data_IF_560044020817
#
_entry.id   IF_560044020817
#
_cell.length_a   1.000
_cell.length_b   1.000
_cell.length_c   1.000
_cell.angle_alpha   90.00
_cell.angle_beta   90.00
_cell.angle_gamma   90.00
#
_symmetry.space_group_name_H-M   'P 1'
#
loop_
_entity.id
_entity.type
_entity.pdbx_description
1 polymer ?
#
# COMPACT_ATOMS: atom_id res chain seq x y z
N UNK A 1 -25.72 -1.21 -10.89
CA UNK A 1 -25.51 -1.72 -10.05
C UNK A 1 -25.78 -3.37 -10.26
N UNK A 2 -24.68 -4.15 -10.37
CA UNK A 2 -24.91 -5.45 -10.53
C UNK A 2 -26.24 -6.27 -9.56
N UNK A 3 -27.05 -7.17 -10.40
CA UNK A 3 -27.97 -7.76 -9.32
C UNK A 3 -27.37 -8.81 -8.41
N UNK A 4 -27.43 -8.35 -6.88
CA UNK A 4 -26.75 -9.14 -6.12
C UNK A 4 -27.46 -10.88 -6.20
N UNK A 5 -26.41 -11.62 -5.16
CA UNK A 5 -26.30 -12.98 -5.17
C UNK A 5 -27.10 -13.32 -5.20
N UNK A 6 -27.28 -12.65 -3.74
CA UNK A 6 -29.20 -13.49 -3.38
C UNK A 6 -30.05 -13.90 -4.65
N UNK A 7 -30.46 -12.56 -5.12
CA UNK A 7 -31.48 -12.49 -6.00
C UNK A 7 -31.42 -13.35 -7.69
N UNK A 8 -29.69 -13.71 -7.81
CA UNK A 8 -29.44 -14.80 -8.38
C UNK A 8 -29.44 -16.45 -7.75
N UNK A 9 -29.30 -16.40 -6.97
CA UNK A 9 -29.41 -17.89 -5.91
C UNK A 9 -31.02 -18.11 -6.08
N UNK A 10 -32.05 -16.90 -6.01
CA UNK A 10 -33.31 -17.16 -6.25
C UNK A 10 -33.96 -17.53 -7.75
N UNK A 11 -33.29 -16.52 -8.12
CA UNK A 11 -34.10 -16.59 -9.25
C UNK A 11 -33.35 -18.04 -10.33
N UNK A 12 -32.35 -18.38 -10.09
CA UNK A 12 -31.92 -19.90 -10.04
C UNK A 12 -32.71 -20.96 -9.26
N UNK A 13 -33.11 -21.14 -8.10
CA UNK A 13 -33.80 -21.75 -7.55
C UNK A 13 -33.00 -22.44 -7.05
N UNK A 14 -31.74 -21.99 -6.11
CA UNK A 14 -30.96 -22.48 -5.67
C UNK A 14 -31.47 -22.04 -3.86
N UNK A 15 -31.83 -21.12 -4.25
CA UNK A 15 -32.32 -20.42 -2.41
C UNK A 15 -34.37 -20.48 -2.24
N UNK A 16 -34.76 -20.59 -1.48
CA UNK A 16 -36.32 -20.54 -1.65
C UNK A 16 -36.65 -19.72 0.03
N UNK A 17 -37.26 -18.46 -0.40
CA UNK A 17 -37.64 -17.89 0.75
C UNK A 17 -38.85 -18.08 0.71
N UNK A 18 -40.13 -18.66 -0.05
CA UNK A 18 -41.23 -19.01 0.21
C UNK A 18 -41.76 -17.25 -0.40
N UNK A 19 -41.05 -17.01 -0.96
CA UNK A 19 -42.05 -15.56 -1.62
C UNK A 19 -41.93 -14.10 -0.62
N UNK A 20 -41.46 -14.18 0.51
CA UNK A 20 -41.19 -12.91 1.58
C UNK A 20 -40.08 -12.41 1.68
N UNK A 21 -39.83 -11.29 0.88
CA UNK A 21 -38.45 -10.23 1.08
C UNK A 21 -38.15 -9.92 1.62
N UNK A 22 -39.13 -9.96 3.04
CA UNK A 22 -38.43 -9.52 4.56
C UNK A 22 -37.42 -10.54 4.74
N UNK A 23 -37.73 -11.86 4.51
CA UNK A 23 -36.60 -12.95 4.64
C UNK A 23 -35.13 -12.56 4.08
N UNK A 24 -35.41 -12.11 2.59
CA UNK A 24 -34.18 -11.99 1.35
C UNK A 24 -33.28 -10.59 2.68
N UNK A 25 -34.17 -9.98 3.19
CA UNK A 25 -33.41 -8.79 4.07
C UNK A 25 -32.52 -9.16 4.71
N UNK A 26 -33.34 -10.32 5.31
CA UNK A 26 -32.44 -11.18 6.96
C UNK A 26 -31.30 -11.57 6.06
N UNK A 27 -31.39 -12.37 5.15
CA UNK A 27 -30.43 -13.17 4.92
C UNK A 27 -29.48 -11.93 4.11
N UNK A 28 -29.54 -11.25 3.82
CA UNK A 28 -28.81 -9.84 3.27
C UNK A 28 -27.79 -9.19 4.39
N UNK A 29 -28.73 -8.92 5.33
CA UNK A 29 -27.85 -8.51 6.66
C UNK A 29 -27.28 -9.33 7.53
N UNK A 30 -26.93 -10.44 7.18
CA UNK A 30 -26.24 -11.11 7.71
C UNK A 30 -25.32 -11.39 7.36
N UNK A 31 -25.03 -11.50 5.57
CA UNK A 31 -24.30 -11.04 4.69
C UNK A 31 -23.35 -10.07 5.16
N UNK A 32 -23.85 -9.36 5.46
CA UNK A 32 -23.48 -7.42 5.17
C UNK A 32 -22.54 -7.55 6.60
N UNK A 33 -23.08 -9.06 7.97
CA UNK A 33 -22.28 -8.80 8.89
C UNK A 33 -20.78 -9.49 8.67
N UNK A 34 -20.66 -10.97 7.85
CA UNK A 34 -19.81 -11.77 7.40
C UNK A 34 -18.77 -10.93 6.66
N UNK A 35 -19.34 -10.11 5.88
CA UNK A 35 -18.69 -8.91 4.98
C UNK A 35 -17.78 -8.41 5.68
N UNK A 36 -18.25 -7.62 6.97
CA UNK A 36 -17.75 -6.73 7.83
C UNK A 36 -16.82 -7.63 8.67
N UNK A 37 -16.85 -9.19 9.35
CA UNK A 37 -15.83 -9.68 9.31
C UNK A 37 -15.06 -10.14 8.60
N UNK A 38 -14.89 -10.44 7.49
CA UNK A 38 -13.80 -10.38 6.41
C UNK A 38 -13.32 -9.12 6.34
N UNK A 39 -13.60 -8.31 6.13
CA UNK A 39 -12.69 -6.84 5.91
C UNK A 39 -11.66 -6.73 7.11
N UNK A 40 -12.33 -7.30 8.30
CA UNK A 40 -11.55 -6.95 9.83
C UNK A 40 -10.37 -8.22 9.55
N UNK A 41 -10.70 -9.61 8.84
CA UNK A 41 -9.51 -10.50 9.37
C UNK A 41 -9.87 -11.27 7.92
N UNK A 42 -9.29 -10.23 6.62
CA UNK A 42 -9.05 -10.78 5.34
C UNK A 42 -8.60 -12.63 5.22
N UNK A 43 -7.94 -13.28 6.07
CA UNK A 43 -7.59 -14.59 6.20
C UNK A 43 -8.71 -15.49 6.03
N UNK A 44 -9.92 -15.02 6.58
CA UNK A 44 -10.97 -16.04 6.53
C UNK A 44 -11.35 -16.33 5.07
N UNK A 45 -11.37 -15.36 4.05
CA UNK A 45 -12.13 -15.42 2.66
C UNK A 45 -11.32 -17.15 2.06
N UNK A 46 -10.43 -17.16 2.59
CA UNK A 46 -9.64 -18.42 1.61
C UNK A 46 -10.73 -19.79 1.80
N UNK A 47 -11.23 -19.68 3.11
CA UNK A 47 -12.01 -20.64 3.18
C UNK A 47 -13.35 -20.27 3.24
N UNK A 48 -13.66 -19.58 3.16
CA UNK A 48 -15.02 -18.56 2.66
C UNK A 48 -15.16 -18.87 1.60
N UNK A 49 -14.38 -18.79 0.25
CA UNK A 49 -14.31 -19.12 -1.05
C UNK A 49 -14.48 -20.34 -1.45
N UNK A 50 -13.82 -21.09 -0.94
CA UNK A 50 -13.93 -22.88 -0.92
C UNK A 50 -15.11 -23.17 0.03
N UNK A 51 -15.79 -23.13 0.48
CA UNK A 51 -17.09 -23.18 0.91
C UNK A 51 -17.86 -22.81 0.43
N UNK A 52 -18.10 -21.41 -0.57
CA UNK A 52 -19.25 -21.09 -1.55
C UNK A 52 -19.26 -21.50 -2.73
N UNK A 53 -18.38 -21.59 -3.01
CA UNK A 53 -18.40 -22.59 -4.60
C UNK A 53 -18.68 -24.02 -4.59
N UNK A 54 -18.74 -24.87 -3.64
CA UNK A 54 -18.86 -25.93 -2.85
C UNK A 54 -20.03 -26.63 -2.81
N UNK A 55 -21.10 -26.92 -3.53
CA UNK A 55 -22.49 -27.26 -3.81
C UNK A 55 -22.58 -28.60 -2.51
N UNK A 56 -21.69 -29.35 -2.44
CA UNK A 56 -21.60 -30.51 -1.67
C UNK A 56 -20.86 -30.13 -0.22
N UNK A 57 -20.78 -28.77 0.93
CA UNK A 57 -20.21 -28.67 1.70
C UNK A 57 -21.18 -29.42 2.78
N UNK A 58 -20.09 -30.07 3.60
CA UNK A 58 -20.82 -30.46 5.16
C UNK A 58 -21.75 -29.03 5.90
N UNK A 59 -22.86 -29.84 6.46
CA UNK A 59 -23.60 -28.77 7.38
C UNK A 59 -22.64 -28.38 8.62
N UNK A 60 -21.47 -29.44 9.29
CA UNK A 60 -20.95 -28.80 10.21
C UNK A 60 -19.56 -28.50 10.21
N UNK A 61 -19.42 -27.58 8.44
CA UNK A 61 -18.05 -26.77 8.18
C UNK A 61 -18.03 -25.44 9.07
N UNK A 62 -17.27 -25.27 9.60
CA UNK A 62 -17.13 -24.14 10.34
C UNK A 62 -17.70 -22.70 9.86
N UNK A 63 -17.63 -22.57 8.21
CA UNK A 63 -17.55 -21.55 8.02
C UNK A 63 -19.48 -21.39 7.58
N UNK A 64 -19.84 -22.57 7.39
CA UNK A 64 -21.15 -23.26 7.26
C UNK A 64 -22.15 -22.27 8.63
N UNK A 65 -21.26 -22.97 9.75
CA UNK A 65 -21.71 -22.84 11.45
C UNK A 65 -21.83 -21.26 11.43
N UNK A 66 -20.79 -20.30 10.97
CA UNK A 66 -20.64 -19.17 11.70
C UNK A 66 -21.20 -18.35 10.89
N UNK A 67 -22.13 -18.30 9.44
CA UNK A 67 -23.20 -18.11 8.35
C UNK A 67 -24.76 -18.31 9.09
N UNK A 68 -24.62 -19.44 9.74
CA UNK A 68 -26.25 -19.62 10.24
C UNK A 68 -25.91 -19.22 11.69
N UNK A 69 -24.87 -19.22 12.54
CA UNK A 69 -24.68 -17.73 13.27
C UNK A 69 -25.24 -16.70 13.11
N UNK A 70 -24.52 -15.83 12.34
CA UNK A 70 -24.77 -14.59 12.09
C UNK A 70 -26.26 -14.51 11.42
N UNK A 71 -27.24 -15.62 10.34
CA UNK A 71 -28.70 -15.55 10.20
C UNK A 71 -28.99 -15.50 11.37
N UNK A 72 -28.85 -16.03 12.43
CA UNK A 72 -29.90 -16.74 13.81
C UNK A 72 -29.83 -15.35 14.33
N UNK A 73 -29.47 -13.99 14.41
CA UNK A 73 -29.03 -12.82 14.64
C UNK A 73 -30.01 -12.01 14.21
N UNK A 74 -30.44 -12.11 12.84
CA UNK A 74 -31.56 -11.45 12.26
C UNK A 74 -33.04 -11.86 11.49
N UNK A 75 -32.37 -13.53 12.25
CA UNK A 75 -33.75 -14.34 11.78
C UNK A 75 -34.15 -15.35 12.64
N UNK A 76 -34.40 -15.15 14.07
CA UNK A 76 -34.19 -16.07 14.85
C UNK A 76 -35.16 -17.26 14.47
N UNK A 77 -36.50 -16.79 14.08
CA UNK A 77 -36.93 -18.33 13.61
C UNK A 77 -36.58 -19.07 12.51
N UNK A 78 -35.62 -18.91 11.52
CA UNK A 78 -35.27 -19.26 10.65
C UNK A 78 -35.48 -20.71 10.68
N UNK A 79 -34.84 -21.90 11.82
CA UNK A 79 -34.64 -23.08 11.95
C UNK A 79 -36.19 -23.89 11.44
N UNK A 80 -37.47 -22.67 12.27
CA UNK A 80 -38.98 -23.39 11.30
C UNK A 80 -39.41 -23.27 10.03
N UNK A 81 -38.36 -22.49 8.89
CA UNK A 81 -38.51 -22.93 7.55
C UNK A 81 -37.80 -23.86 7.29
N UNK A 82 -36.80 -24.18 7.53
CA UNK A 82 -36.30 -25.34 6.69
C UNK A 82 -36.39 -26.58 7.27
N UNK A 83 -36.17 -27.92 6.67
CA UNK A 83 -36.94 -29.32 7.24
C UNK A 83 -35.19 -29.81 7.91
N UNK A 84 -34.08 -29.07 7.43
CA UNK A 84 -32.56 -29.13 7.62
C UNK A 84 -32.00 -28.11 8.24
N UNK A 85 -30.78 -28.47 7.96
CA UNK A 85 -29.68 -27.38 7.67
C UNK A 85 -29.62 -26.36 6.76
N UNK A 86 -30.00 -25.40 5.84
CA UNK A 86 -30.00 -24.51 5.48
C UNK A 86 -28.94 -24.26 4.30
N UNK A 87 -27.91 -25.50 3.99
CA UNK A 87 -26.28 -25.28 3.77
C UNK A 87 -26.34 -24.52 2.33
N UNK A 88 -27.25 -24.43 1.34
CA UNK A 88 -27.16 -23.59 0.36
C UNK A 88 -27.86 -22.04 0.61
N UNK A 89 -28.34 -22.07 2.12
CA UNK A 89 -28.59 -20.83 1.80
C UNK A 89 -27.47 -19.83 2.90
N UNK A 90 -26.69 -20.90 4.00
CA UNK A 90 -25.65 -20.45 4.66
C UNK A 90 -24.35 -20.12 3.24
N UNK A 91 -24.09 -20.89 2.36
CA UNK A 91 -23.78 -20.71 0.96
C UNK A 91 -23.72 -18.78 0.44
N UNK A 92 -24.91 -18.81 0.21
CA UNK A 92 -25.58 -17.77 -0.12
C UNK A 92 -25.27 -16.37 0.01
N UNK A 93 -25.17 -16.84 1.56
CA UNK A 93 -25.04 -15.81 2.22
C UNK A 93 -23.36 -15.83 2.39
N UNK A 94 -22.68 -16.16 2.74
CA UNK A 94 -20.80 -16.42 2.35
C UNK A 94 -20.36 -15.86 1.48
N UNK A 95 -21.10 -15.93 -0.15
CA UNK A 95 -21.14 -15.60 -1.35
C UNK A 95 -21.38 -13.88 -1.17
N UNK A 96 -22.40 -13.73 -1.04
CA UNK A 96 -22.76 -12.62 -1.37
C UNK A 96 -21.82 -11.30 -0.09
N UNK A 97 -21.38 -11.92 1.03
CA UNK A 97 -20.44 -11.82 1.97
C UNK A 97 -19.11 -11.40 1.24
N UNK A 98 -18.69 -12.51 0.74
CA UNK A 98 -17.42 -12.32 0.18
C UNK A 98 -17.40 -11.01 -0.89
N UNK A 99 -18.80 -11.19 -1.64
CA UNK A 99 -18.51 -10.07 -2.72
C UNK A 99 -19.08 -8.50 -2.26
N UNK A 100 -19.38 -8.33 -1.42
CA UNK A 100 -19.42 -7.15 -0.25
C UNK A 100 -18.17 -6.87 0.02
N UNK A 101 -17.43 -7.94 0.94
CA UNK A 101 -15.94 -7.50 0.93
C UNK A 101 -15.04 -7.77 -0.13
N UNK A 102 -15.36 -7.94 -1.05
CA UNK A 102 -14.29 -7.71 -2.19
C UNK A 102 -14.17 -6.38 -2.84
N UNK A 103 -15.10 -5.70 -2.87
CA UNK A 103 -15.25 -4.50 -3.90
C UNK A 103 -14.67 -3.59 -2.71
N UNK A 104 -14.19 -3.17 -1.68
CA UNK A 104 -13.38 -2.23 -0.62
C UNK A 104 -12.51 -3.06 -0.16
N UNK A 105 -12.17 -4.48 -0.26
CA UNK A 105 -10.95 -5.34 0.06
C UNK A 105 -9.89 -5.91 -1.14
N UNK A 106 -9.54 -5.27 -1.39
CA UNK A 106 -8.25 -5.72 -2.77
C UNK A 106 -8.10 -7.45 -2.38
N UNK A 107 -7.55 -7.58 -1.24
CA UNK A 107 -6.95 -8.77 -1.16
C UNK A 107 -7.41 -9.52 -0.66
N UNK A 108 -9.32 -9.42 -0.54
CA UNK A 108 -10.81 -10.68 -0.81
C UNK A 108 -10.46 -10.79 -2.36
N UNK A 109 -10.88 -9.68 -3.05
CA UNK A 109 -10.78 -9.88 -3.98
C UNK A 109 -9.89 -10.81 -4.88
N UNK A 110 -8.77 -10.56 -4.39
CA UNK A 110 -7.82 -11.30 -5.01
C UNK A 110 -7.92 -12.62 -4.60
N UNK A 111 -7.67 -13.02 -3.48
CA UNK A 111 -8.12 -14.52 -3.04
C UNK A 111 -9.61 -14.85 -3.70
N UNK A 112 -10.71 -14.52 -3.72
CA UNK A 112 -12.22 -14.71 -4.43
C UNK A 112 -11.80 -15.26 -5.87
N UNK A 113 -11.10 -14.61 -6.47
CA UNK A 113 -10.70 -15.14 -8.31
C UNK A 113 -9.87 -15.99 -8.24
N UNK A 114 -8.51 -16.10 -7.38
CA UNK A 114 -7.81 -17.16 -7.10
C UNK A 114 -8.38 -18.63 -7.14
N UNK A 115 -9.48 -18.65 -6.28
CA UNK A 115 -9.35 -19.65 -5.61
C UNK A 115 -10.75 -20.45 -6.24
N UNK A 116 -11.75 -19.11 -7.06
CA UNK A 116 -12.45 -19.42 -7.69
C UNK A 116 -12.35 -19.96 -9.44
N UNK A 117 -11.13 -20.02 -9.66
CA UNK A 117 -10.87 -19.95 -11.07
C UNK A 117 -10.34 -21.37 -11.01
N UNK A 118 -9.62 -21.60 -9.58
CA UNK A 118 -9.47 -23.31 -8.89
C UNK A 118 -10.42 -24.67 -8.99
N UNK A 119 -11.59 -24.24 -8.10
CA UNK A 119 -12.65 -24.59 -7.69
C UNK A 119 -13.35 -24.93 -9.04
N UNK A 120 -13.37 -23.98 -10.31
CA UNK A 120 -14.31 -24.09 -11.52
C UNK A 120 -13.04 -24.77 -12.60
N UNK A 121 -11.86 -25.11 -12.24
CA UNK A 121 -11.69 -25.71 -13.42
C UNK A 121 -11.32 -27.27 -12.84
N UNK A 122 -12.53 -27.83 -11.72
CA UNK A 122 -12.79 -29.00 -11.25
C UNK A 122 -13.98 -30.11 -11.68
N UNK A 123 -14.38 -28.45 -11.24
CA UNK A 123 -16.05 -28.57 -10.85
C UNK A 123 -16.88 -28.85 -12.56
N UNK A 124 -18.08 -29.46 -12.02
CA UNK A 124 -18.93 -30.06 -13.17
C UNK A 124 -19.83 -28.46 -13.50
N UNK A 125 -19.90 -27.97 -14.75
CA UNK A 125 -20.78 -27.17 -14.76
C UNK A 125 -22.58 -27.27 -14.39
N UNK A 126 -22.75 -26.77 -13.72
CA UNK A 126 -24.08 -26.68 -13.28
C UNK A 126 -24.90 -24.83 -13.35
N UNK A 127 -26.03 -24.85 -13.01
CA UNK A 127 -26.64 -23.54 -12.94
C UNK A 127 -26.42 -22.90 -11.70
N UNK A 128 -25.77 -23.49 -10.25
CA UNK A 128 -24.45 -22.82 -9.32
C UNK A 128 -23.41 -22.62 -10.45
N UNK A 129 -22.57 -22.97 -11.15
CA UNK A 129 -21.39 -21.98 -11.83
C UNK A 129 -21.91 -21.05 -12.70
N UNK A 130 -23.10 -21.24 -13.50
CA UNK A 130 -23.75 -20.04 -14.25
C UNK A 130 -23.69 -18.90 -13.13
N UNK A 131 -24.54 -19.23 -12.26
CA UNK A 131 -24.66 -18.03 -11.33
C UNK A 131 -23.20 -16.88 -11.04
N UNK A 132 -22.12 -17.61 -10.70
CA UNK A 132 -21.08 -17.54 -10.31
C UNK A 132 -20.15 -16.46 -11.66
N UNK A 133 -20.16 -17.01 -12.87
CA UNK A 133 -19.73 -16.44 -13.67
C UNK A 133 -19.37 -15.07 -13.90
N UNK A 134 -19.96 -14.32 -14.01
CA UNK A 134 -20.13 -13.13 -14.15
C UNK A 134 -19.66 -12.74 -13.07
N UNK A 135 -20.07 -12.53 -11.97
CA UNK A 135 -19.18 -12.15 -10.63
C UNK A 135 -17.95 -12.19 -10.48
N UNK A 136 -17.47 -13.29 -10.88
CA UNK A 136 -16.01 -13.78 -11.02
C UNK A 136 -15.45 -13.05 -12.09
N UNK A 137 -16.18 -12.72 -13.06
CA UNK A 137 -15.62 -11.84 -14.22
C UNK A 137 -15.65 -10.47 -13.65
N UNK A 138 -16.61 -9.83 -13.20
CA UNK A 138 -16.46 -8.19 -12.35
C UNK A 138 -15.52 -8.04 -11.89
N UNK A 139 -14.95 -9.17 -10.57
CA UNK A 139 -14.38 -9.22 -9.36
C UNK A 139 -12.57 -9.01 -10.27
N UNK A 140 -12.09 -10.16 -10.94
CA UNK A 140 -11.33 -10.09 -11.87
C UNK A 140 -10.77 -9.12 -12.40
N UNK A 141 -11.76 -8.66 -13.20
CA UNK A 141 -11.32 -7.33 -14.23
C UNK A 141 -10.73 -6.17 -13.34
N UNK A 142 -11.02 -6.20 -11.91
CA UNK A 142 -10.64 -4.99 -11.02
C UNK A 142 -9.67 -5.13 -10.55
N UNK A 143 -9.30 -6.82 -9.88
CA UNK A 143 -7.84 -7.27 -9.72
C UNK A 143 -6.58 -7.39 -10.72
N UNK A 144 -7.31 -7.55 -11.86
CA UNK A 144 -6.32 -8.05 -13.24
C UNK A 144 -6.08 -6.19 -13.45
N UNK A 145 -7.13 -5.53 -13.38
CA UNK A 145 -6.35 -4.02 -13.50
C UNK A 145 -5.56 -2.94 -12.63
N UNK A 146 -5.73 -3.66 -11.33
CA UNK A 146 -4.84 -3.21 -10.33
C UNK A 146 -3.67 -4.33 -10.02
N UNK A 147 -3.45 -5.35 -10.56
CA UNK A 147 -1.96 -6.11 -10.82
C UNK A 147 -1.00 -5.56 -12.25
N UNK A 148 -2.02 -5.56 -13.28
CA UNK A 148 -1.12 -4.71 -14.54
C UNK A 148 -0.59 -3.86 -14.35
N UNK A 149 -1.07 -2.50 -13.93
CA UNK A 149 -0.98 -1.12 -12.80
C UNK A 149 0.31 -1.24 -12.26
N UNK A 150 0.57 -2.34 -11.46
CA UNK A 150 1.37 -2.64 -9.98
C UNK A 150 2.91 -3.43 -11.45
N UNK A 151 2.51 -3.58 -12.23
CA UNK A 151 3.16 -4.77 -13.53
C UNK A 151 3.77 -3.82 -14.34
N UNK A 152 3.13 -2.58 -14.49
CA UNK A 152 3.47 -1.49 -15.52
C UNK A 152 4.74 -1.25 -15.88
N UNK A 153 5.80 -0.88 -16.81
CA UNK A 153 6.62 -0.14 -16.98
C UNK A 153 5.84 1.03 -17.92
N UNK A 154 6.27 2.31 -16.95
CA UNK A 154 5.69 3.35 -17.61
C UNK A 154 5.99 4.01 -19.22
N UNK A 155 5.39 4.31 -20.11
CA UNK A 155 5.81 4.99 -21.56
C UNK A 155 6.51 6.26 -21.60
N UNK A 156 6.44 7.14 -20.40
CA UNK A 156 7.48 7.98 -19.34
C UNK A 156 7.38 8.37 -18.23
N UNK A 157 8.82 8.45 -17.78
CA UNK A 157 8.76 8.71 -16.50
C UNK A 157 8.07 10.03 -16.23
N UNK A 158 7.38 10.67 -15.67
CA UNK A 158 6.85 12.22 -15.31
C UNK A 158 7.58 12.54 -13.96
N UNK A 159 9.19 13.50 -14.17
CA UNK A 159 9.31 13.65 -12.55
C UNK A 159 8.04 14.53 -12.07
N UNK A 160 7.98 14.84 -11.01
CA UNK A 160 7.88 15.56 -9.75
C UNK A 160 7.52 16.96 -10.63
N UNK A 161 7.00 17.52 -10.64
CA UNK A 161 7.13 19.07 -10.89
C UNK A 161 7.98 19.78 -9.64
N UNK A 162 9.23 20.11 -9.49
CA UNK A 162 9.39 20.90 -8.51
C UNK A 162 8.98 22.08 -8.03
N UNK A 163 7.85 21.54 -6.64
CA UNK A 163 7.62 23.42 -6.24
C UNK A 163 8.74 23.85 -4.94
N UNK A 164 9.38 24.53 -5.94
CA UNK A 164 10.17 24.96 -4.86
C UNK A 164 9.33 26.26 -4.51
N UNK A 165 9.53 26.53 -2.97
CA UNK A 165 9.14 27.79 -2.63
C UNK A 165 9.64 28.39 -2.51
N UNK A 166 10.52 29.36 -3.29
CA UNK A 166 11.20 31.02 -3.17
C UNK A 166 11.02 31.25 -1.98
N UNK A 167 11.73 31.27 -1.14
CA UNK A 167 11.63 32.23 0.44
C UNK A 167 11.39 33.16 0.57
N UNK A 168 10.76 34.02 1.31
CA UNK A 168 10.94 35.25 1.72
C UNK A 168 11.64 36.03 2.15
N UNK A 169 12.65 36.93 1.11
CA UNK A 169 13.96 37.79 1.47
C UNK A 169 12.89 39.05 2.72
N UNK A 170 14.16 38.55 3.81
CA UNK A 170 13.53 39.62 5.06
C UNK A 170 14.17 40.80 4.73
N UNK A 171 13.24 42.41 4.61
CA UNK A 171 13.39 43.37 4.12
C UNK A 171 14.69 43.86 4.94
N UNK A 172 16.20 44.03 4.12
CA UNK A 172 17.34 44.84 4.69
C UNK A 172 16.85 45.84 6.24
N UNK A 173 17.03 46.10 7.32
CA UNK A 173 16.63 47.21 7.80
C UNK A 173 17.80 47.92 7.89
N UNK A 174 17.73 49.06 7.85
CA UNK A 174 18.23 50.46 7.79
C UNK A 174 18.27 51.18 9.50
N UNK A 175 19.35 50.92 10.01
CA UNK A 175 19.42 51.53 11.27
C UNK A 175 20.03 52.63 11.02
N UNK A 176 19.68 54.32 11.53
CA UNK A 176 20.77 55.15 11.71
C UNK A 176 20.63 55.34 13.49
N UNK A 177 21.60 55.71 13.77
CA UNK A 177 22.55 56.52 15.45
C UNK A 177 21.77 57.78 15.47
N UNK A 178 21.27 57.44 16.49
CA UNK A 178 20.28 59.18 17.17
C UNK A 178 21.50 60.16 16.83
N UNK A 179 21.31 61.31 16.82
CA UNK A 179 21.98 62.30 16.05
C UNK A 179 22.28 62.95 17.54
N UNK A 180 23.93 63.50 17.71
CA UNK A 180 24.05 63.72 18.97
C UNK A 180 23.51 65.49 19.48
N UNK A 181 22.42 65.48 20.17
CA UNK A 181 21.50 66.47 20.23
C UNK A 181 22.46 67.41 20.81
N UNK A 182 23.36 67.32 21.83
CA UNK A 182 24.01 67.79 23.11
C UNK A 182 25.59 68.58 21.97
N UNK A 183 25.98 67.78 21.33
CA UNK A 183 26.98 68.03 20.43
C UNK A 183 26.78 69.26 19.50
N UNK A 184 25.58 68.71 19.18
CA UNK A 184 24.85 69.92 17.89
C UNK A 184 24.47 71.44 18.42
N UNK A 185 23.79 71.17 19.48
CA UNK A 185 23.81 72.73 20.56
C UNK A 185 25.01 73.27 20.94
N UNK A 186 26.03 72.51 21.01
CA UNK A 186 27.36 73.11 21.32
C UNK A 186 27.87 74.04 20.76
N UNK A 187 27.43 73.29 18.95
CA UNK A 187 27.75 73.69 17.83
C UNK A 187 27.07 75.14 17.69
N UNK A 188 25.54 75.03 17.77
CA UNK A 188 24.62 76.74 18.06
C UNK A 188 25.83 77.23 18.71
N UNK A 189 25.78 77.39 19.83
CA UNK A 189 25.88 78.02 20.92
C UNK A 189 27.52 78.72 20.61
N UNK A 190 27.88 78.06 20.51
CA UNK A 190 29.82 78.08 19.90
C UNK A 190 29.30 79.05 18.73
N UNK A 191 28.54 79.27 17.97
CA UNK A 191 28.08 79.97 16.73
C UNK A 191 27.29 81.52 17.05
N UNK A 192 26.74 81.00 18.07
CA UNK A 192 26.65 82.49 18.58
C UNK A 192 27.56 83.55 19.28
N UNK A 193 28.23 83.10 19.85
CA UNK A 193 29.74 84.06 20.57
C UNK A 193 30.67 83.17 20.61
N UNK A 194 31.67 84.12 21.32
CA UNK A 194 32.85 84.03 21.32
C UNK A 194 33.05 83.00 22.90
N UNK A 195 32.27 83.15 23.11
CA UNK A 195 32.86 82.38 25.13
C UNK A 195 31.83 81.68 25.26
N UNK A 196 31.60 80.45 24.18
CA UNK A 196 30.56 79.08 24.81
C UNK A 196 31.57 78.59 25.41
N UNK A 197 30.93 77.71 27.14
CA UNK A 197 31.49 76.92 27.99
C UNK A 197 30.56 75.59 27.80
N UNK A 198 31.10 74.71 27.62
CA UNK A 198 30.50 73.33 27.51
C UNK A 198 29.81 72.89 29.00
N UNK A 199 28.88 72.67 29.19
CA UNK A 199 27.87 72.59 30.62
C UNK A 199 28.56 71.01 31.19
N UNK A 200 28.65 70.53 30.29
CA UNK A 200 29.57 68.99 30.74
C UNK A 200 30.52 68.77 30.94
N UNK A 201 31.53 69.16 30.55
CA UNK A 201 32.81 69.62 30.49
C UNK A 201 33.77 70.47 31.41
N UNK A 202 32.96 71.68 31.84
CA UNK A 202 33.37 72.75 32.52
C UNK A 202 34.87 73.41 31.97
N UNK A 203 34.93 73.18 30.85
CA UNK A 203 36.25 74.04 30.34
C UNK A 203 35.36 74.74 29.27
N UNK A 204 36.07 75.53 28.59
CA UNK A 204 36.34 76.81 27.68
C UNK A 204 36.42 75.77 26.34
N UNK A 205 35.37 75.17 25.47
CA UNK A 205 36.41 74.33 24.47
C UNK A 205 36.73 75.57 23.26
N UNK A 206 37.96 75.22 23.45
CA UNK A 206 39.03 76.30 22.35
C UNK A 206 38.23 75.19 21.24
N UNK A 207 37.68 75.91 20.65
CA UNK A 207 37.98 76.50 19.13
C UNK A 207 37.04 76.68 17.79
N UNK A 208 37.15 77.83 17.25
CA UNK A 208 36.33 78.35 16.30
C UNK A 208 34.79 78.69 16.43
N UNK A 209 34.46 79.39 17.98
CA UNK A 209 33.25 80.02 18.53
C UNK A 209 33.25 81.17 17.43
N UNK A 210 31.76 82.14 17.44
CA UNK A 210 32.06 83.53 16.81
C UNK A 210 32.45 84.66 17.41
N UNK A 211 33.57 85.37 16.36
CA UNK A 211 34.51 86.23 17.44
C UNK A 211 34.22 87.33 17.68
N UNK A 212 32.49 87.62 16.83
CA UNK A 212 31.71 88.71 16.81
C UNK A 212 30.55 88.83 17.97
N UNK A 213 29.95 89.58 18.82
CA UNK A 213 28.74 89.06 19.50
C UNK A 213 27.97 90.50 18.60
N UNK A 214 26.41 90.31 18.88
CA UNK A 214 25.04 90.38 17.85
C UNK A 214 25.02 91.95 18.63
N UNK A 215 25.53 92.72 19.64
CA UNK A 215 25.24 93.56 19.98
C UNK A 215 26.64 94.80 19.58
N UNK A 216 27.86 94.36 19.30
CA UNK A 216 28.81 95.07 19.12
C UNK A 216 29.72 95.44 17.49
N UNK A 217 29.09 94.08 17.42
CA UNK A 217 29.26 94.75 15.66
C UNK A 217 28.01 93.27 14.70
N UNK A 218 26.56 93.65 14.38
CA UNK A 218 26.05 92.95 13.64
C UNK A 218 25.94 92.41 12.64
N UNK A 219 26.28 93.10 11.66
CA UNK A 219 26.62 92.62 10.49
C UNK A 219 27.73 91.29 10.06
N UNK A 220 28.87 91.76 11.00
CA UNK A 220 30.04 90.79 11.13
C UNK A 220 28.83 89.75 11.73
N UNK A 221 28.84 89.81 12.94
CA UNK A 221 28.33 88.58 13.56
C UNK A 221 27.22 87.56 12.79
N UNK A 222 26.52 88.30 12.11
CA UNK A 222 25.72 87.29 11.14
C UNK A 222 25.76 86.42 9.95
N UNK A 223 26.83 87.32 9.56
CA UNK A 223 27.57 86.48 8.74
C UNK A 223 28.35 85.06 9.19
N UNK A 224 29.24 85.78 10.30
CA UNK A 224 30.22 84.62 10.80
C UNK A 224 28.82 83.25 11.67
N UNK A 225 27.66 83.83 12.42
CA UNK A 225 26.93 82.92 12.86
C UNK A 225 26.12 81.94 11.65
N UNK A 226 25.85 82.11 10.82
CA UNK A 226 25.67 81.69 9.71
C UNK A 226 26.20 80.81 9.34
N UNK A 227 27.56 81.27 8.78
CA UNK A 227 28.10 80.08 7.97
C UNK A 227 28.62 78.82 9.39
N UNK A 228 29.11 79.09 10.35
CA UNK A 228 29.31 78.30 11.63
C UNK A 228 28.18 77.25 12.07
N UNK A 229 26.94 77.57 11.93
CA UNK A 229 25.83 77.16 11.88
C UNK A 229 25.28 76.06 11.02
N UNK A 230 25.86 76.56 10.30
CA UNK A 230 25.61 75.52 9.03
C UNK A 230 26.58 74.57 8.70
N UNK A 231 27.76 74.97 9.74
CA UNK A 231 29.05 73.82 9.60
C UNK A 231 28.67 73.04 10.49
N UNK A 232 28.33 73.30 11.80
CA UNK A 232 27.79 72.07 12.84
C UNK A 232 26.21 71.55 12.49
N UNK A 233 25.27 72.25 11.62
CA UNK A 233 24.45 71.42 10.86
C UNK A 233 24.98 70.20 10.15
N UNK A 234 25.91 70.36 8.97
CA UNK A 234 26.42 69.73 8.04
C UNK A 234 26.95 68.42 8.66
N UNK A 235 27.81 68.66 9.74
CA UNK A 235 28.80 68.05 10.33
C UNK A 235 27.28 66.61 10.72
N UNK A 236 26.69 67.25 11.92
CA UNK A 236 25.53 66.01 12.11
C UNK A 236 24.99 65.45 11.09
N UNK A 237 24.66 65.99 9.96
CA UNK A 237 23.89 65.46 8.86
C UNK A 237 25.15 64.31 8.55
N UNK A 238 25.92 64.73 8.03
CA UNK A 238 27.23 63.56 7.85
C UNK A 238 27.43 62.64 8.53
N UNK A 239 27.66 63.19 9.99
CA UNK A 239 27.43 61.84 11.19
C UNK A 239 26.44 60.88 11.06
N UNK A 240 25.51 61.54 11.34
CA UNK A 240 24.11 60.84 10.78
C UNK A 240 23.83 59.72 9.82
N UNK A 241 24.46 60.55 8.36
CA UNK A 241 24.22 59.62 7.30
C UNK A 241 25.24 58.63 6.75
N UNK A 242 27.07 58.96 7.78
CA UNK A 242 27.90 57.88 8.01
C UNK A 242 27.81 56.79 9.21
N UNK A 243 26.68 57.54 10.10
CA UNK A 243 26.31 56.33 11.29
C UNK A 243 25.18 55.18 10.74
N UNK A 244 24.52 55.58 9.07
CA UNK A 244 23.49 54.76 8.82
C UNK A 244 24.51 53.47 8.63
N UNK A 245 23.64 52.12 9.21
CA UNK A 245 24.36 50.76 8.92
C UNK A 245 23.42 50.08 8.46
N UNK A 246 23.84 49.31 7.12
CA UNK A 246 22.65 48.39 6.74
C UNK A 246 22.89 46.78 7.26
N UNK A 247 22.27 46.36 8.18
CA UNK A 247 22.10 44.98 8.45
C UNK A 247 22.22 44.16 7.33
N UNK A 248 22.96 42.75 7.53
CA UNK A 248 22.98 41.66 7.00
C UNK A 248 21.89 40.80 6.46
N UNK A 249 22.00 40.68 5.18
CA UNK A 249 20.87 39.85 5.02
C UNK A 249 21.26 38.34 5.62
N UNK A 250 20.42 37.79 6.12
CA UNK A 250 20.41 36.36 6.47
C UNK A 250 19.83 35.54 5.40
N UNK A 251 20.54 34.79 4.63
CA UNK A 251 20.48 34.38 3.53
C UNK A 251 20.73 32.65 4.47
N UNK A 252 21.03 32.52 5.47
CA UNK A 252 21.14 30.84 6.38
C UNK A 252 19.75 29.80 5.90
N UNK A 253 19.00 30.57 5.83
CA UNK A 253 17.32 29.44 6.04
C UNK A 253 17.11 29.94 4.81
N UNK A 254 16.82 30.94 3.76
CA UNK A 254 16.39 30.70 2.45
C UNK A 254 17.32 29.23 1.71
N UNK A 255 18.45 29.63 1.95
CA UNK A 255 19.77 28.22 1.28
C UNK A 255 19.30 26.79 1.80
N UNK A 256 19.07 27.26 3.05
CA UNK A 256 18.90 25.85 4.08
C UNK A 256 17.34 25.21 3.36
N UNK A 257 16.60 26.07 3.12
CA UNK A 257 14.97 25.46 2.79
C UNK A 257 14.71 25.07 1.40
N UNK A 258 15.94 25.77 0.11
CA UNK A 258 16.17 25.33 -0.73
C UNK A 258 17.02 24.24 -1.19
N UNK A 259 17.64 24.15 -0.74
CA UNK A 259 18.73 22.74 -0.59
C UNK A 259 17.94 21.69 0.50
N UNK A 260 16.88 21.59 0.93
CA UNK A 260 15.76 20.71 1.35
C UNK A 260 14.78 20.35 0.32
N UNK A 261 14.28 21.53 -0.40
CA UNK A 261 13.50 20.99 -1.49
C UNK A 261 13.95 20.62 -2.43
N UNK A 262 15.39 20.88 -3.19
CA UNK A 262 16.30 20.17 -3.49
C UNK A 262 16.22 18.51 -3.44
N UNK A 263 16.55 18.30 -2.07
CA UNK A 263 16.88 16.91 -2.08
C UNK A 263 15.65 16.34 -1.62
N UNK A 264 14.54 16.60 -1.32
CA UNK A 264 13.53 16.04 -1.85
C UNK A 264 12.83 15.71 -2.99
N UNK A 265 12.67 16.96 -3.90
CA UNK A 265 12.76 16.67 -5.44
C UNK A 265 13.66 15.28 -6.22
N UNK A 266 14.48 15.47 -5.61
CA UNK A 266 15.55 14.46 -6.07
C UNK A 266 15.47 13.01 -5.52
N UNK A 267 15.12 12.63 -4.48
CA UNK A 267 14.44 11.85 -3.88
C UNK A 267 13.04 10.85 -4.50
N UNK A 268 12.09 12.11 -4.76
CA UNK A 268 11.12 11.60 -5.43
C UNK A 268 11.38 11.19 -6.87
N UNK A 269 12.08 11.99 -7.55
CA UNK A 269 12.31 11.74 -8.61
C UNK A 269 13.52 9.97 -8.64
N UNK A 270 14.49 10.04 -7.91
CA UNK A 270 15.16 8.58 -7.78
C UNK A 270 13.83 7.67 -7.29
N UNK A 271 12.62 7.83 -6.65
CA UNK A 271 11.84 6.95 -6.66
C UNK A 271 10.79 6.61 -7.41
N UNK A 272 10.47 7.68 -8.32
CA UNK A 272 9.60 7.39 -9.03
C UNK A 272 10.48 6.54 -10.65
N UNK A 273 11.63 7.11 -10.81
CA UNK A 273 12.44 6.10 -11.89
C UNK A 273 12.68 4.99 -11.48
N UNK A 274 12.86 4.09 -9.76
CA UNK A 274 13.07 3.61 -9.48
C UNK A 274 11.68 2.59 -9.49
N UNK A 275 10.44 3.19 -9.30
CA UNK A 275 9.46 2.37 -9.19
C UNK A 275 8.89 1.84 -10.92
N UNK A 276 9.75 3.10 -11.98
CA UNK A 276 9.11 2.56 -13.11
C UNK A 276 10.08 1.59 -13.63
N UNK A 277 11.30 1.22 -13.21
CA UNK A 277 12.37 0.19 -13.43
C UNK A 277 11.81 -1.20 -12.83
N UNK A 278 11.18 -0.89 -11.61
CA UNK A 278 10.85 -2.13 -10.91
C UNK A 278 9.98 -3.08 -11.70
N UNK A 279 9.22 -2.60 -12.56
CA UNK A 279 8.26 -4.15 -13.68
C UNK A 279 9.01 -4.38 -14.03
N UNK A 280 9.86 -4.02 -15.08
CA UNK A 280 11.06 -4.65 -16.15
C UNK A 280 11.97 -5.46 -15.47
N UNK A 281 12.33 -5.25 -14.63
CA UNK A 281 13.52 -5.93 -14.06
C UNK A 281 12.82 -7.46 -13.38
N UNK A 282 11.34 -7.26 -12.69
CA UNK A 282 10.72 -8.19 -12.82
C UNK A 282 10.59 -9.24 -13.77
N UNK A 283 10.34 -8.21 -15.10
CA UNK A 283 9.85 -9.63 -16.06
C UNK A 283 11.25 -9.95 -16.49
N UNK A 284 12.22 -9.18 -16.97
CA UNK A 284 13.43 -9.91 -16.93
C UNK A 284 13.73 -10.88 -15.66
N UNK A 285 13.78 -10.88 -14.67
CA UNK A 285 13.70 -12.11 -14.16
C UNK A 285 13.18 -12.92 -14.48
N UNK A 286 11.81 -13.51 -14.36
CA UNK A 286 10.67 -14.16 -14.89
C UNK A 286 11.72 -14.58 -16.31
N UNK A 287 11.84 -13.95 -17.20
CA UNK A 287 12.20 -14.51 -18.65
C UNK A 287 13.58 -15.37 -17.99
N UNK A 288 14.31 -14.78 -17.63
CA UNK A 288 15.62 -15.55 -16.91
C UNK A 288 15.77 -16.73 -16.08
N UNK A 289 14.00 -16.98 -15.55
CA UNK A 289 14.33 -18.17 -14.79
C UNK A 289 13.80 -18.77 -15.39
N UNK A 290 12.85 -18.54 -16.30
CA UNK A 290 11.90 -19.48 -17.47
C UNK A 290 13.47 -20.12 -18.18
N UNK A 291 14.47 -19.50 -18.86
CA UNK A 291 15.66 -19.62 -20.22
C UNK A 291 16.45 -20.67 -19.04
N UNK A 292 16.84 -19.95 -17.72
CA UNK A 292 17.56 -20.91 -17.19
C UNK A 292 16.70 -22.22 -16.39
N UNK A 293 15.72 -22.59 -16.37
CA UNK A 293 14.89 -23.48 -15.32
C UNK A 293 15.77 -23.86 -14.16
N UNK A 294 16.13 -22.60 -13.10
CA UNK A 294 16.79 -22.96 -12.33
C UNK A 294 15.86 -22.59 -10.94
N UNK A 295 15.67 -23.90 -10.06
CA UNK A 295 15.11 -23.55 -8.96
C UNK A 295 16.51 -22.39 -7.96
N UNK A 296 15.85 -21.46 -7.51
CA UNK A 296 16.67 -20.59 -6.64
C UNK A 296 16.14 -21.17 -5.20
N UNK A 297 15.20 -22.10 -4.88
CA UNK A 297 15.18 -22.37 -3.24
C UNK A 297 15.94 -23.98 -3.10
N UNK A 298 16.14 -24.22 -4.08
CA UNK A 298 16.56 -25.86 -4.21
C UNK A 298 18.40 -25.47 -4.84
N UNK A 299 18.21 -24.63 -5.96
CA UNK A 299 19.92 -24.17 -6.14
C UNK A 299 20.16 -25.15 -6.91
N UNK A 300 19.12 -25.95 -7.71
CA UNK A 300 19.74 -27.17 -8.79
C UNK A 300 18.11 -26.65 -9.87
N UNK A 301 18.56 -27.36 -11.22
CA UNK A 301 17.72 -27.99 -12.13
C UNK A 301 16.30 -27.84 -12.17
N UNK A 302 15.34 -28.05 -12.71
CA UNK A 302 14.15 -28.53 -12.82
C UNK A 302 14.23 -29.48 -13.41
N UNK A 303 15.02 -29.38 -14.79
CA UNK A 303 15.16 -30.64 -15.21
C UNK A 303 15.88 -31.85 -14.38
N UNK A 304 16.25 -31.59 -13.29
CA UNK A 304 17.38 -32.79 -12.50
C UNK A 304 16.30 -33.02 -11.48
N UNK A 305 14.63 -33.03 -11.36
CA UNK A 305 13.87 -33.20 -10.51
C UNK A 305 12.32 -33.86 -10.99
N UNK A 306 11.71 -34.42 -10.08
CA UNK A 306 10.61 -35.56 -11.03
C UNK A 306 9.74 -34.49 -11.68
N UNK A 307 8.83 -34.42 -12.70
CA UNK A 307 8.13 -33.67 -12.95
C UNK A 307 6.98 -33.33 -11.94
N UNK A 308 7.02 -33.78 -11.30
CA UNK A 308 5.21 -33.07 -10.27
C UNK A 308 6.12 -32.50 -9.39
N UNK A 309 7.26 -33.11 -8.95
CA UNK A 309 7.88 -31.98 -7.81
C UNK A 309 8.56 -30.66 -8.40
N UNK A 310 9.29 -30.74 -9.32
CA UNK A 310 9.54 -29.13 -10.38
C UNK A 310 8.20 -28.26 -10.33
N UNK A 311 7.11 -29.16 -10.90
CA UNK A 311 5.58 -28.56 -11.28
C UNK A 311 5.54 -26.93 -10.16
N UNK A 312 5.70 -28.55 -8.88
CA UNK A 312 5.04 -27.81 -7.63
C UNK A 312 6.09 -26.68 -7.01
N UNK A 313 7.18 -26.98 -6.71
CA UNK A 313 8.87 -26.04 -6.58
C UNK A 313 8.59 -24.79 -7.70
N UNK A 314 8.42 -24.69 -9.08
CA UNK A 314 7.72 -23.93 -9.56
C UNK A 314 7.31 -23.16 -9.58
N UNK A 315 5.73 -23.45 -8.47
CA UNK A 315 4.91 -22.45 -8.76
C UNK A 315 5.04 -21.31 -7.47
N UNK A 316 5.90 -22.58 -6.40
CA UNK A 316 6.59 -22.13 -5.10
C UNK A 316 8.08 -20.80 -5.43
N UNK A 317 8.64 -21.11 -6.24
CA UNK A 317 9.60 -20.64 -7.15
C UNK A 317 9.57 -19.17 -7.37
N UNK A 318 8.07 -19.09 -8.10
CA UNK A 318 7.58 -17.74 -8.56
C UNK A 318 6.50 -17.03 -7.69
N UNK A 319 6.09 -17.84 -6.60
CA UNK A 319 5.71 -16.70 -6.16
C UNK A 319 6.25 -15.77 -4.92
N UNK A 320 7.54 -16.60 -4.89
CA UNK A 320 8.59 -15.64 -4.13
C UNK A 320 8.98 -14.62 -4.93
N UNK A 321 9.42 -14.56 -5.94
CA UNK A 321 9.97 -13.87 -7.03
C UNK A 321 9.03 -12.44 -7.47
N UNK A 322 7.56 -13.15 -7.08
CA UNK A 322 6.89 -11.81 -7.53
C UNK A 322 5.32 -11.19 -6.52
N UNK A 323 5.22 -10.06 -6.60
CA UNK A 323 4.20 -9.32 -5.97
C UNK A 323 3.46 -10.42 -5.70
N UNK A 324 2.41 -10.41 -4.15
CA UNK A 324 1.13 -10.94 -4.29
C UNK A 324 -0.21 -10.54 -4.66
N UNK A 325 0.00 -9.83 -5.68
CA UNK A 325 -0.80 -9.86 -6.96
C UNK A 325 0.14 -10.10 -7.72
N UNK A 326 -0.43 -10.52 -8.74
CA UNK A 326 -0.21 -10.80 -10.50
C UNK A 326 -1.04 -11.02 -11.64
N UNK A 327 -0.70 -10.50 -12.31
CA UNK A 327 -1.91 -10.17 -13.66
C UNK A 327 -2.17 -11.89 -14.05
N UNK A 328 -3.19 -12.02 -15.24
CA UNK A 328 -3.28 -13.28 -15.83
C UNK A 328 -2.20 -13.85 -16.71
N UNK A 329 -0.94 -12.84 -17.31
CA UNK A 329 -0.56 -13.07 -18.03
C UNK A 329 1.10 -14.04 -16.87
N UNK A 330 1.10 -13.85 -15.93
CA UNK A 330 2.26 -14.50 -14.71
C UNK A 330 1.56 -16.05 -15.25
N UNK A 331 0.15 -16.42 -14.61
CA UNK A 331 -0.31 -17.80 -14.33
C UNK A 331 -0.24 -18.54 -15.67
N UNK A 332 -0.14 -17.68 -16.81
CA UNK A 332 -0.12 -18.23 -18.15
C UNK A 332 1.64 -18.30 -18.37
N UNK A 333 2.06 -17.32 -18.13
CA UNK A 333 3.97 -17.74 -18.17
C UNK A 333 4.12 -19.04 -17.32
N UNK A 334 3.49 -19.49 -15.92
CA UNK A 334 4.00 -20.12 -15.41
C UNK A 334 3.63 -21.69 -16.03
N UNK A 335 2.47 -21.71 -16.46
CA UNK A 335 1.98 -23.03 -17.38
C UNK A 335 3.11 -23.25 -18.78
N UNK A 336 3.42 -22.10 -19.45
CA UNK A 336 4.10 -22.37 -20.42
C UNK A 336 5.73 -22.79 -20.09
N UNK A 337 6.34 -22.60 -18.49
CA UNK A 337 7.10 -22.73 -18.30
C UNK A 337 7.31 -23.95 -17.84
N UNK A 338 6.18 -24.33 -17.21
CA UNK A 338 5.89 -26.05 -17.15
C UNK A 338 6.31 -27.16 -18.08
N UNK A 339 5.47 -26.31 -19.19
CA UNK A 339 5.41 -27.43 -20.57
C UNK A 339 6.40 -27.17 -20.94
N UNK A 340 7.27 -26.42 -20.64
CA UNK A 340 8.64 -26.50 -21.61
C UNK A 340 9.97 -27.47 -20.75
N UNK A 341 9.33 -27.76 -20.10
CA UNK A 341 10.36 -28.87 -19.25
C UNK A 341 10.31 -30.29 -20.22
N UNK A 342 11.63 -30.93 -20.25
CA UNK A 342 12.01 -31.90 -21.50
C UNK A 342 10.79 -33.15 -21.20
N UNK A 343 10.66 -33.24 -19.54
CA UNK A 343 10.10 -34.28 -19.38
C UNK A 343 8.69 -34.61 -18.90
N UNK A 344 8.06 -33.85 -19.00
CA UNK A 344 6.59 -33.13 -19.02
C UNK A 344 5.88 -33.92 -20.45
N UNK A 345 5.09 -34.55 -20.03
CA UNK A 345 3.93 -34.92 -20.98
C UNK A 345 2.64 -33.80 -21.04
N UNK A 346 2.44 -32.95 -21.59
CA UNK A 346 1.84 -31.75 -21.35
C UNK A 346 0.19 -32.72 -21.70
N UNK A 347 -0.29 -33.59 -21.87
CA UNK A 347 -1.37 -34.29 -22.06
C UNK A 347 -2.01 -34.93 -20.78
N UNK A 348 -0.67 -35.56 -20.09
CA UNK A 348 -0.47 -36.02 -19.11
C UNK A 348 -1.10 -35.75 -17.75
N UNK A 349 -2.35 -36.11 -17.47
CA UNK A 349 -2.97 -36.02 -15.97
C UNK A 349 -2.87 -36.39 -14.91
N UNK A 350 -2.71 -36.06 -13.92
CA UNK A 350 -2.93 -36.69 -12.87
C UNK A 350 -3.74 -36.64 -11.32
N UNK A 351 -4.52 -37.61 -10.44
CA UNK A 351 -5.42 -37.38 -9.65
C UNK A 351 -4.59 -36.27 -8.81
N UNK A 352 -5.76 -35.04 -8.35
CA UNK A 352 -4.99 -34.05 -7.35
C UNK A 352 -4.99 -34.39 -6.38
N UNK A 353 -5.29 -35.69 -5.59
CA UNK A 353 -4.63 -36.13 -4.03
C UNK A 353 -3.32 -36.87 -4.69
N UNK A 354 -3.22 -37.38 -5.82
CA UNK A 354 -2.05 -38.45 -5.61
C UNK A 354 -0.63 -36.91 -5.75
N UNK A 355 -1.08 -36.15 -6.68
CA UNK A 355 -0.50 -34.79 -6.73
C UNK A 355 0.10 -34.47 -5.24
N UNK A 356 -0.91 -34.19 -4.50
CA UNK A 356 -0.59 -33.73 -3.03
C UNK A 356 0.03 -34.56 -2.10
N UNK A 357 0.14 -35.84 -2.14
CA UNK A 357 0.55 -36.79 -1.35
C UNK A 357 1.51 -37.14 -2.02
N UNK A 358 2.54 -36.87 -3.51
CA UNK A 358 3.69 -36.83 -3.63
C UNK A 358 4.58 -35.23 -3.22
N UNK A 359 3.89 -34.29 -3.35
CA UNK A 359 4.32 -33.21 -2.84
C UNK A 359 4.48 -33.20 -1.17
N UNK A 360 3.82 -33.56 -0.56
CA UNK A 360 4.00 -34.28 0.81
C UNK A 360 5.21 -35.00 0.87
N UNK A 361 5.82 -36.13 0.09
CA UNK A 361 6.86 -37.06 0.35
C UNK A 361 7.95 -36.84 -0.38
N UNK A 362 7.87 -35.82 -1.30
CA UNK A 362 9.35 -35.63 -1.84
C UNK A 362 9.94 -35.08 -1.02
N UNK A 363 11.11 -35.25 -0.60
CA UNK A 363 12.66 -34.08 -0.35
C UNK A 363 12.65 -33.40 -1.20
N UNK A 364 12.48 -32.89 -2.41
CA UNK A 364 12.61 -31.70 -2.87
C UNK A 364 11.99 -30.38 -2.45
N UNK A 365 10.69 -30.70 -2.01
CA UNK A 365 10.26 -29.93 -1.34
C UNK A 365 9.98 -29.37 0.13
N UNK A 366 10.86 -30.01 0.73
CA UNK A 366 10.89 -29.62 1.99
C UNK A 366 10.89 -28.10 2.56
N UNK A 367 11.58 -27.31 2.02
CA UNK A 367 12.01 -26.01 1.74
C UNK A 367 10.18 -24.93 1.49
N UNK A 368 9.45 -25.85 0.61
CA UNK A 368 8.39 -25.13 0.58
C UNK A 368 7.05 -25.44 1.12
N UNK A 369 7.36 -26.80 1.24
CA UNK A 369 6.76 -27.36 2.76
C UNK A 369 6.31 -26.16 4.22
N UNK A 370 7.47 -26.08 4.46
CA UNK A 370 7.85 -24.93 5.63
C UNK A 370 7.47 -24.02 5.65
N UNK A 371 7.58 -23.28 4.24
CA UNK A 371 6.88 -21.60 4.21
C UNK A 371 5.70 -21.94 3.73
N UNK A 372 4.93 -22.68 3.50
CA UNK A 372 3.61 -23.32 3.04
C UNK A 372 2.99 -23.12 4.61
N UNK A 373 3.24 -23.75 5.94
CA UNK A 373 3.27 -24.19 7.19
C UNK A 373 3.05 -22.49 7.96
N UNK A 374 3.69 -21.73 7.31
CA UNK A 374 3.96 -20.36 8.08
C UNK A 374 2.84 -19.53 7.24
N UNK A 375 2.34 -19.82 5.91
CA UNK A 375 0.95 -19.56 5.43
C UNK A 375 -0.05 -19.58 5.75
N UNK A 376 -0.39 -20.92 5.96
CA UNK A 376 -1.60 -21.71 6.16
C UNK A 376 -2.00 -22.58 7.54
N UNK A 377 -2.89 -22.36 8.13
CA UNK A 377 -3.24 -22.76 8.91
C UNK A 377 -3.77 -24.27 8.95
N UNK A 378 -3.55 -24.94 10.19
CA UNK A 378 -4.01 -26.49 10.01
C UNK A 378 -5.36 -26.41 9.25
N UNK A 379 -5.51 -27.45 8.92
CA UNK A 379 -7.01 -27.88 7.88
C UNK A 379 -8.03 -28.44 9.05
N UNK A 380 -8.81 -27.58 9.31
CA UNK A 380 -9.89 -27.57 10.30
C UNK A 380 -11.17 -27.76 9.78
N UNK A 381 -11.36 -27.27 9.05
CA UNK A 381 -12.72 -27.66 8.04
C UNK A 381 -12.02 -27.22 5.91
N UNK A 382 -13.03 -26.89 5.59
CA UNK A 382 -12.89 -26.38 3.75
C UNK A 382 -11.21 -25.46 3.99
N UNK A 383 -10.21 -25.75 3.33
CA UNK A 383 -9.20 -25.13 2.96
C UNK A 383 -7.98 -25.69 1.83
N UNK A 384 -7.45 -24.78 1.36
CA UNK A 384 -6.57 -24.78 -0.05
C UNK A 384 -5.46 -26.01 -0.11
N UNK A 385 -5.51 -26.69 -1.17
CA UNK A 385 -4.76 -27.70 -0.77
C UNK A 385 -3.28 -27.58 -0.74
N UNK A 386 -2.92 -26.75 -0.70
CA UNK A 386 -1.52 -26.29 -0.15
C UNK A 386 -1.26 -26.64 1.42
N UNK A 387 -2.33 -26.18 1.89
CA UNK A 387 -2.35 -26.49 3.88
C UNK A 387 -2.41 -27.89 3.98
N UNK A 388 -3.00 -29.06 3.42
CA UNK A 388 -2.57 -30.26 3.37
C UNK A 388 -0.79 -30.46 2.91
N UNK A 389 -0.76 -29.97 2.06
CA UNK A 389 0.67 -29.86 1.68
C UNK A 389 1.87 -29.59 2.61
N UNK A 390 1.42 -28.60 2.98
CA UNK A 390 2.41 -27.94 4.23
C UNK A 390 2.40 -28.72 5.29
N UNK A 391 0.88 -28.73 5.90
CA UNK A 391 0.70 -29.85 7.64
C UNK A 391 0.82 -31.52 7.15
N UNK A 392 2.05 -31.93 6.62
CA UNK A 392 2.23 -33.75 6.17
C UNK A 392 1.78 -34.76 7.43
N UNK A 393 1.50 -33.99 8.93
CA UNK A 393 1.27 -34.37 9.81
C UNK A 393 -0.70 -35.01 9.95
N UNK A 394 -1.45 -34.35 9.09
CA UNK A 394 -2.72 -34.14 8.98
C UNK A 394 -2.87 -35.69 8.24
N UNK A 395 -3.90 -36.38 8.60
CA UNK A 395 -3.99 -38.13 7.69
C UNK A 395 -4.93 -38.03 6.90
N UNK A 396 -5.66 -36.47 6.72
CA UNK A 396 -6.45 -36.98 5.36
C UNK A 396 -6.05 -36.49 4.19
N UNK A 397 -5.02 -36.77 3.89
CA UNK A 397 -4.69 -36.31 2.08
C UNK A 397 -4.92 -37.77 1.57
N UNK A 398 -4.63 -39.10 2.68
CA UNK A 398 -4.58 -40.41 1.64
C UNK A 398 -5.70 -41.18 1.88
N UNK A 399 -6.86 -40.84 2.85
CA UNK A 399 -8.48 -40.83 3.14
C UNK A 399 -9.03 -39.94 1.75
N UNK A 400 -9.66 -40.40 1.14
CA UNK A 400 -10.59 -39.78 -0.01
C UNK A 400 -11.57 -38.85 0.38
N UNK A 401 -12.39 -39.28 1.52
CA UNK A 401 -13.55 -38.97 1.97
C UNK A 401 -12.59 -37.54 2.89
N UNK A 402 -11.87 -37.78 3.76
CA UNK A 402 -11.25 -36.94 4.29
C UNK A 402 -10.78 -35.37 3.21
N UNK A 403 -10.04 -36.01 2.22
CA UNK A 403 -9.22 -35.10 1.54
C UNK A 403 -10.60 -34.31 0.72
N UNK A 404 -11.93 -34.72 -0.16
CA UNK A 404 -13.23 -34.24 -0.61
C UNK A 404 -13.14 -33.40 0.70
N UNK A 405 -13.51 -33.66 2.29
CA UNK A 405 -14.19 -32.81 3.03
C UNK A 405 -13.32 -31.55 3.35
N UNK A 406 -12.09 -31.83 3.35
CA UNK A 406 -11.02 -30.58 3.84
C UNK A 406 -10.73 -29.36 2.68
N UNK A 407 -10.78 -30.20 1.17
CA UNK A 407 -10.23 -29.14 0.16
C UNK A 407 -11.90 -28.68 -0.74
N UNK A 408 -12.62 -29.95 -0.95
CA UNK A 408 -13.67 -29.91 -1.62
C UNK A 408 -13.40 -30.17 -3.45
N UNK A 409 -12.28 -30.60 -3.52
CA UNK A 409 -11.73 -31.16 -5.04
C UNK A 409 -12.42 -32.68 -4.92
N UNK A 410 -13.26 -32.83 -5.79
CA UNK A 410 -13.87 -34.06 -6.62
C UNK A 410 -13.02 -35.16 -6.36
N UNK A 411 -13.42 -36.47 -5.72
CA UNK A 411 -12.59 -37.37 -6.19
C UNK A 411 -12.14 -37.71 -7.60
N UNK A 412 -12.76 -37.82 -8.46
CA UNK A 412 -12.51 -37.73 -10.33
C UNK A 412 -11.56 -36.35 -10.80
N UNK A 413 -11.25 -35.50 -10.09
CA UNK A 413 -10.61 -34.09 -10.32
C UNK A 413 -8.99 -34.62 -10.61
N UNK A 414 -8.64 -34.35 -11.60
CA UNK A 414 -7.41 -34.34 -13.06
C UNK A 414 -7.01 -33.59 -13.42
N UNK A 415 -5.70 -33.21 -13.09
CA UNK A 415 -4.55 -31.56 -13.69
C UNK A 415 -3.48 -32.29 -14.48
N UNK A 416 -2.99 -31.45 -15.20
CA UNK A 416 -1.68 -31.38 -16.04
C UNK A 416 -1.07 -31.18 -15.18
N UNK A 417 -0.02 -30.86 -14.82
CA UNK A 417 1.20 -30.99 -14.44
C UNK A 417 1.53 -29.10 -14.70
N UNK A 418 1.07 -28.28 -15.88
CA UNK A 418 0.94 -26.81 -15.94
C UNK A 418 -0.16 -26.84 -15.12
N UNK A 419 -1.43 -27.26 -15.27
CA UNK A 419 -2.56 -26.78 -14.31
C UNK A 419 -2.24 -26.64 -12.96
N UNK A 420 -1.65 -28.15 -12.81
CA UNK A 420 -1.61 -28.47 -10.88
C UNK A 420 -0.28 -26.62 -10.51
N UNK A 421 1.04 -26.75 -11.21
CA UNK A 421 1.34 -25.40 -11.03
C UNK A 421 0.48 -23.74 -10.92
N UNK A 422 -0.36 -23.86 -11.32
CA UNK A 422 -1.27 -22.59 -11.68
C UNK A 422 -1.68 -22.77 -10.92
N UNK A 423 -2.39 -23.71 -10.83
CA UNK A 423 -3.52 -24.17 -9.26
C UNK A 423 -2.23 -23.82 -7.23
N UNK A 424 -1.39 -24.41 -7.47
CA UNK A 424 -0.68 -24.16 -5.99
C UNK A 424 -0.26 -22.70 -6.13
N UNK A 425 0.16 -22.12 -7.51
CA UNK A 425 0.30 -20.94 -7.52
C UNK A 425 -0.59 -20.00 -6.93
N UNK A 426 -1.69 -19.99 -7.69
CA UNK A 426 -3.27 -19.48 -7.30
C UNK A 426 -3.49 -19.65 -5.93
N UNK A 427 -3.05 -20.70 -5.42
CA UNK A 427 -3.34 -20.48 -3.65
C UNK A 427 -2.35 -19.77 -3.10
N UNK A 428 -1.25 -20.05 -3.44
CA UNK A 428 0.08 -19.20 -2.35
C UNK A 428 -0.53 -17.77 -2.27
N UNK A 429 -0.73 -17.10 -4.07
CA UNK A 429 -1.18 -15.85 -4.06
C UNK A 429 -2.50 -15.66 -3.15
N UNK A 430 -3.36 -16.16 -3.29
CA UNK A 430 -4.36 -15.96 -2.25
C UNK A 430 -4.42 -16.40 -0.55
N UNK A 431 -3.70 -17.30 -0.60
CA UNK A 431 -3.08 -16.99 1.07
C UNK A 431 -2.06 -15.89 1.24
N UNK A 432 -1.22 -15.34 0.89
CA UNK A 432 -0.12 -14.17 0.84
C UNK A 432 -1.26 -13.11 1.09
N UNK A 433 -2.00 -12.41 0.05
CA UNK A 433 -3.19 -11.72 -0.22
C UNK A 433 -3.84 -11.42 1.15
N UNK A 434 -4.10 -13.05 2.01
CA UNK A 434 -5.17 -12.32 2.97
C UNK A 434 -3.89 -12.52 4.20
N UNK A 435 -3.42 -13.07 4.56
CA UNK A 435 -2.20 -13.11 5.10
C UNK A 435 -1.28 -11.90 5.76
N UNK A 436 -1.18 -11.13 4.83
CA UNK A 436 -0.76 -10.06 4.85
C UNK A 436 -1.26 -8.61 6.06
N UNK A 437 -2.52 -9.04 6.55
CA UNK A 437 -3.09 -7.94 7.37
C UNK A 437 -2.42 -8.18 8.72
N UNK A 438 -1.67 -9.02 8.98
CA UNK A 438 -1.19 -9.15 10.04
C UNK A 438 0.23 -8.63 10.43
N UNK A 439 1.03 -8.91 9.28
CA UNK A 439 2.07 -8.12 9.16
C UNK A 439 2.59 -6.92 9.23
N UNK A 440 1.10 -5.48 8.89
CA UNK A 440 1.56 -4.48 9.01
C UNK A 440 1.36 -4.21 10.54
N UNK A 441 0.66 -4.93 11.43
CA UNK A 441 0.62 -4.63 12.79
C UNK A 441 1.69 -5.18 13.92
N UNK A 442 2.75 -5.88 13.12
CA UNK A 442 3.87 -6.35 13.72
C UNK A 442 5.15 -5.36 13.22
N UNK A 443 5.03 -5.02 12.52
CA UNK A 443 6.22 -3.61 12.32
C UNK A 443 6.09 -2.65 12.88
N UNK A 444 4.81 -2.31 13.35
CA UNK A 444 4.98 -0.73 14.33
C UNK A 444 4.68 -1.15 16.09
N UNK A 445 5.46 -2.36 16.32
CA UNK A 445 5.65 -2.87 17.29
C UNK A 445 6.86 -3.06 17.87
N UNK A 446 7.68 -3.07 16.66
CA UNK A 446 9.15 -3.47 17.09
C UNK A 446 9.91 -2.27 16.79
N UNK A 447 9.15 -1.30 16.51
CA UNK A 447 9.95 0.17 16.28
C UNK A 447 9.72 1.41 17.72
N UNK A 448 9.22 0.15 18.75
CA UNK A 448 9.07 1.39 20.19
C UNK A 448 9.16 0.25 21.02
N UNK A 449 10.19 -0.48 21.07
CA UNK A 449 10.60 -1.16 21.93
C UNK A 449 11.87 -0.83 21.89
#
# INVERSE_FOLDING_TARGET
>A
MAESILLRFLKGGLIDVNGDDAKLDKIGAAAGELASGLRKSPSKAVAYVLVAVDPEVDADDPVIVEALDALSKHWVTYVNTFSGTPVAVARAIVLEGLVQAATDTPSVGAAFVALARNAFSVSVPSADTAAWADVIMEIEKDVDARAEAEWAVPSSISAPVADLKVPELTPLTVTADPTDVDHLKAGFYAAAGPHYVDPQQGQQLASNGNPHSPHNNPVHWAGEFGNRMAVSVAEALDTAVNGLTVGNADLSEPIRSLATGVSEYVAEALTAVAAATTGLQRRVALVWWKESLFSPTRRVSYRDLPPTAAATLMAFDLHQQVPVSSPASVVAFLAETVMSLPLVDTEQTYAVNDLVELAQTEKSLDMARGAGELLTAVPEGRGPVIALIAHCDAPASRDRSAFRRLTGVPDGARLTLAQWACWVFRELQATSATAASKASRSSKRRSRG
#
